data_IF_351070189931
#
_entry.id   IF_351070189931
#
_cell.length_a   1.000
_cell.length_b   1.000
_cell.length_c   1.000
_cell.angle_alpha   90.00
_cell.angle_beta   90.00
_cell.angle_gamma   90.00
#
_symmetry.space_group_name_H-M   'P 1'
#
loop_
_entity.id
_entity.type
_entity.pdbx_description
1 polymer ?
#
# COMPACT_ATOMS: atom_id res chain seq x y z
N UNK A 1 22.48 -7.77 -6.95
CA UNK A 1 21.11 -7.88 -6.18
C UNK A 1 20.29 -7.31 -6.33
N UNK A 2 19.80 -7.16 -7.48
CA UNK A 2 18.27 -6.03 -7.62
C UNK A 2 17.21 -6.82 -7.05
N UNK A 3 16.72 -6.60 -6.12
CA UNK A 3 15.67 -7.30 -5.12
C UNK A 3 14.75 -6.83 -4.38
N UNK A 4 14.56 -5.47 -5.02
CA UNK A 4 13.21 -4.81 -4.24
C UNK A 4 11.80 -4.46 -5.29
N UNK A 5 11.00 -5.33 -4.29
CA UNK A 5 9.65 -5.77 -5.54
C UNK A 5 8.79 -4.82 -4.18
N UNK A 6 7.78 -3.95 -5.29
CA UNK A 6 6.23 -3.30 -5.17
C UNK A 6 5.10 -4.03 -4.62
N UNK A 7 4.73 -4.01 -3.48
CA UNK A 7 4.10 -4.51 -3.02
C UNK A 7 2.49 -3.78 -2.98
N UNK A 8 2.82 -2.35 -3.07
CA UNK A 8 1.46 -1.51 -2.39
C UNK A 8 1.90 -0.27 -3.57
N UNK A 9 0.81 0.47 -3.93
CA UNK A 9 0.57 1.72 -4.63
C UNK A 9 -0.07 2.33 -4.12
N UNK A 10 -0.21 3.88 -3.51
CA UNK A 10 -0.66 4.91 -3.28
C UNK A 10 -0.68 6.21 -3.55
N UNK A 11 -1.71 6.91 -3.08
CA UNK A 11 -2.16 8.19 -4.00
C UNK A 11 -1.12 9.31 -3.02
N UNK A 12 -0.77 9.18 -2.38
CA UNK A 12 -0.11 9.86 -1.19
C UNK A 12 0.66 9.28 -0.28
N UNK A 13 2.17 10.58 0.27
CA UNK A 13 2.89 10.06 1.08
C UNK A 13 2.23 9.00 2.79
N UNK A 14 1.61 10.45 3.11
CA UNK A 14 0.84 9.63 4.35
C UNK A 14 0.45 8.17 4.65
N UNK A 15 -0.50 7.99 3.61
CA UNK A 15 -1.02 6.64 3.73
C UNK A 15 0.26 5.42 3.50
N UNK A 16 0.98 5.71 2.44
CA UNK A 16 2.26 5.35 2.08
C UNK A 16 3.65 4.75 3.41
N UNK A 17 3.56 6.03 4.12
CA UNK A 17 4.07 5.88 5.93
C UNK A 17 3.53 5.06 6.60
N UNK A 18 2.36 5.22 6.73
CA UNK A 18 1.32 4.20 7.63
C UNK A 18 1.31 2.69 7.26
N UNK A 19 1.44 2.37 6.32
CA UNK A 19 1.90 0.93 5.18
C UNK A 19 3.29 0.80 5.55
N UNK A 20 4.13 1.48 5.13
CA UNK A 20 6.04 1.38 5.50
C UNK A 20 5.86 0.83 7.26
N UNK A 21 5.14 1.48 8.08
CA UNK A 21 5.43 1.41 9.45
C UNK A 21 4.74 0.15 10.17
N UNK A 22 3.55 0.35 9.13
CA UNK A 22 2.98 -1.40 9.83
C UNK A 22 3.98 -2.62 9.51
N UNK A 23 4.42 -2.78 7.90
CA UNK A 23 5.13 -4.12 7.65
C UNK A 23 6.71 -4.04 8.20
N UNK A 24 7.16 -2.41 8.84
CA UNK A 24 8.22 -2.93 9.47
C UNK A 24 8.41 -2.93 11.11
N UNK A 25 6.64 -2.79 11.59
CA UNK A 25 6.66 -3.11 12.80
C UNK A 25 6.63 -4.64 13.00
N UNK A 26 5.99 -4.99 11.72
CA UNK A 26 6.42 -7.04 11.71
C UNK A 26 7.38 -7.11 11.28
N UNK A 27 8.96 -6.81 11.64
CA UNK A 27 9.46 -6.85 11.12
C UNK A 27 10.02 -6.74 9.47
N UNK A 28 9.15 -6.55 8.35
CA UNK A 28 9.15 -6.54 7.47
C UNK A 28 10.21 -5.11 6.84
N UNK A 29 10.97 -5.30 6.43
CA UNK A 29 12.34 -3.90 5.41
C UNK A 29 11.10 -3.28 4.68
N UNK A 30 10.89 -1.79 4.60
CA UNK A 30 9.95 -1.45 3.52
C UNK A 30 11.13 -0.26 2.93
N UNK A 31 10.60 0.37 1.50
CA UNK A 31 11.49 1.69 1.22
C UNK A 31 10.00 2.44 0.55
N UNK A 32 9.89 3.42 0.73
CA UNK A 32 9.06 4.36 0.21
C UNK A 32 9.31 4.86 -1.31
N UNK A 33 8.99 5.09 -2.10
CA UNK A 33 9.41 5.67 -3.05
C UNK A 33 8.10 6.47 -3.85
N UNK A 34 8.20 7.67 -3.96
CA UNK A 34 7.34 8.86 -4.47
C UNK A 34 7.80 8.94 -5.81
N UNK A 35 7.13 9.17 -6.62
CA UNK A 35 7.54 9.18 -8.05
C UNK A 35 7.09 11.06 -8.94
N UNK A 36 7.06 11.38 -6.99
CA UNK A 36 6.95 13.44 -7.31
C UNK A 36 8.79 13.39 -7.94
N UNK A 37 8.46 13.57 -9.66
CA UNK A 37 9.34 14.36 -10.39
C UNK A 37 9.77 15.69 -10.04
N UNK A 38 10.26 16.02 -8.84
CA UNK A 38 11.16 17.47 -8.36
C UNK A 38 11.22 17.95 -9.96
N UNK A 39 10.91 18.93 -10.87
CA UNK A 39 11.04 19.74 -11.48
C UNK A 39 9.80 20.87 -12.13
N UNK A 40 9.10 21.23 -11.54
CA UNK A 40 8.62 21.81 -11.88
C UNK A 40 7.24 22.41 -10.33
N UNK A 41 7.21 23.81 -10.27
CA UNK A 41 6.34 24.04 -8.98
C UNK A 41 5.42 23.36 -8.96
N UNK A 42 4.70 23.34 -7.68
CA UNK A 42 3.96 21.64 -7.80
C UNK A 42 2.34 22.58 -7.64
N UNK A 43 1.32 22.78 -8.45
CA UNK A 43 0.27 22.67 -8.03
C UNK A 43 0.03 22.14 -7.16
N UNK A 44 -0.61 22.50 -5.79
CA UNK A 44 -1.84 21.54 -4.99
C UNK A 44 -2.35 20.43 -5.62
N UNK A 45 -2.05 19.28 -5.57
CA UNK A 45 -3.70 18.12 -6.57
C UNK A 45 -3.36 17.12 -7.34
N UNK A 46 -2.30 16.99 -7.95
CA UNK A 46 -1.58 16.11 -8.32
C UNK A 46 -1.14 15.18 -7.67
N UNK A 47 -1.95 14.24 -7.50
CA UNK A 47 -1.55 13.01 -7.11
C UNK A 47 -0.49 11.91 -7.35
N UNK A 48 0.75 12.35 -6.40
CA UNK A 48 1.83 11.71 -7.08
C UNK A 48 1.59 10.09 -6.75
N UNK A 49 1.64 9.31 -7.43
CA UNK A 49 1.92 7.81 -7.49
C UNK A 49 3.00 7.47 -6.24
N UNK A 50 2.91 6.99 -5.15
CA UNK A 50 3.51 6.57 -4.23
C UNK A 50 3.88 5.10 -4.00
N UNK A 51 5.29 4.54 -4.20
CA UNK A 51 5.26 3.33 -4.39
C UNK A 51 5.78 2.73 -2.79
N UNK A 52 5.18 1.76 -2.52
CA UNK A 52 5.83 0.62 -1.04
C UNK A 52 6.45 -0.38 -1.84
N UNK A 53 7.62 -0.43 -1.58
CA UNK A 53 8.64 -1.62 -2.12
C UNK A 53 9.38 -2.32 -0.82
N UNK A 54 9.48 -3.80 -0.93
CA UNK A 54 9.96 -4.56 0.14
C UNK A 54 10.97 -5.68 -0.87
N UNK A 55 12.24 -6.31 0.15
CA UNK A 55 12.87 -7.15 -0.38
C UNK A 55 12.10 -8.13 -1.12
N UNK A 56 12.31 -8.71 -2.21
CA UNK A 56 11.89 -9.98 -3.14
C UNK A 56 11.77 -11.00 -2.27
N UNK A 57 12.73 -11.52 -1.64
CA UNK A 57 12.13 -12.05 -0.30
C UNK A 57 11.38 -12.15 0.74
N UNK A 58 10.86 -10.86 0.64
CA UNK A 58 9.92 -10.63 2.05
C UNK A 58 8.69 -9.87 1.41
N UNK A 59 8.69 -10.36 -0.09
CA UNK A 59 7.00 -9.37 -0.41
C UNK A 59 6.07 -10.40 -0.38
N UNK A 60 5.97 -12.08 -0.68
CA UNK A 60 5.18 -12.66 -0.04
C UNK A 60 4.67 -12.62 1.13
N UNK A 61 4.98 -12.26 2.03
CA UNK A 61 4.90 -11.95 3.60
C UNK A 61 4.34 -10.66 3.76
N UNK A 62 4.94 -9.50 2.98
CA UNK A 62 4.21 -8.41 2.93
C UNK A 62 2.83 -8.02 2.11
N UNK A 63 2.71 -9.25 0.98
CA UNK A 63 1.30 -9.04 0.63
C UNK A 63 0.46 -9.76 1.76
N UNK A 64 0.80 -10.61 1.82
CA UNK A 64 -0.24 -11.68 3.03
C UNK A 64 -0.37 -10.37 4.34
N UNK A 65 0.22 -9.65 4.65
CA UNK A 65 0.04 -9.20 6.04
C UNK A 65 -0.40 -7.50 5.31
N UNK A 66 -0.38 -7.04 4.28
CA UNK A 66 -1.06 -6.26 3.32
C UNK A 66 -2.42 -6.31 3.59
N UNK A 67 -3.25 -7.96 2.69
CA UNK A 67 -4.53 -8.61 2.91
C UNK A 67 -4.82 -8.73 3.90
N UNK A 68 -4.80 -8.97 5.50
CA UNK A 68 -4.72 -9.33 6.74
C UNK A 68 -4.96 -7.36 7.19
N UNK A 69 -4.23 -6.23 6.70
CA UNK A 69 -4.75 -4.99 6.92
C UNK A 69 -5.94 -4.69 6.32
N UNK A 70 -6.07 -5.10 5.02
CA UNK A 70 -7.35 -4.75 4.62
C UNK A 70 -8.59 -5.34 5.00
N UNK A 71 -8.34 -6.94 4.99
CA UNK A 71 -9.45 -7.59 5.87
C UNK A 71 -9.72 -6.63 7.56
N UNK A 72 -8.97 -6.49 8.03
CA UNK A 72 -9.06 -5.79 9.42
C UNK A 72 -10.24 -4.53 9.05
N UNK A 73 -9.60 -3.57 7.73
CA UNK A 73 -10.33 -2.62 7.89
C UNK A 73 -11.98 -2.76 7.15
N UNK A 74 -11.86 -3.90 6.27
CA UNK A 74 -12.90 -4.12 5.71
C UNK A 74 -14.23 -5.07 6.28
N UNK A 75 -13.80 -5.61 7.69
CA UNK A 75 -14.72 -6.20 8.60
C UNK A 75 -15.89 -5.45 9.30
N UNK A 76 -16.08 -3.95 8.49
CA UNK A 76 -17.53 -3.64 8.08
C UNK A 76 -18.16 -3.53 6.57
N UNK A 77 -19.05 -3.80 6.42
CA UNK A 77 -19.92 -4.01 5.39
C UNK A 77 -19.09 -4.90 3.90
N UNK A 78 -19.18 -6.14 4.46
CA UNK A 78 -19.76 -7.31 3.25
C UNK A 78 -20.99 -7.70 3.80
N UNK A 79 -22.07 -6.67 3.59
CA UNK A 79 -23.67 -7.04 3.46
C UNK A 79 -23.41 -8.25 2.40
N UNK A 80 -23.95 -9.16 2.31
CA UNK A 80 -24.02 -10.44 1.04
C UNK A 80 -25.36 -10.09 0.93
N UNK A 81 -25.20 -9.43 -0.60
CA UNK A 81 -26.07 -9.28 -1.70
C UNK A 81 -27.42 -9.95 -1.42
N UNK A 82 -28.93 -9.79 -1.21
CA UNK A 82 -29.81 -10.47 -1.62
C UNK A 82 -30.16 -9.81 -2.80
N UNK A 83 -30.15 -10.11 -4.21
CA UNK A 83 -30.77 -10.21 -5.44
C UNK A 83 -32.08 -10.19 -4.81
N UNK A 84 -33.23 -9.73 -5.87
CA UNK A 84 -34.45 -10.27 -5.64
C UNK A 84 -34.86 -11.75 -6.31
N UNK A 85 -36.02 -12.52 -5.78
CA UNK A 85 -36.89 -12.45 -6.49
C UNK A 85 -38.15 -12.97 -5.69
N UNK A 86 -39.33 -12.40 -5.78
CA UNK A 86 -40.48 -13.18 -6.40
C UNK A 86 -41.63 -12.24 -6.07
#
# INVERSE_FOLDING_TARGET
MEGWEVVRTLGNEEEASLVAGFLESRGVRTSVESLLFHQEPVNFGRLGEVRVLVPEADAETARALLEEMAAGGAAGEAEPGEEGRS
#
